data_IF_845537941888
#
_entry.id   IF_845537941888
#
_cell.length_a   1.000
_cell.length_b   1.000
_cell.length_c   1.000
_cell.angle_alpha   90.00
_cell.angle_beta   90.00
_cell.angle_gamma   90.00
#
_symmetry.space_group_name_H-M   'P 1'
#
loop_
_entity.id
_entity.type
_entity.pdbx_description
1 polymer ?
#
# COMPACT_ATOMS: atom_id res chain seq x y z
N UNK A 1 19.75 48.18 7.33
CA UNK A 1 19.36 49.28 6.98
C UNK A 1 17.61 48.92 7.08
N UNK A 2 17.11 49.72 7.72
CA UNK A 2 15.16 50.00 8.35
C UNK A 2 14.97 51.49 7.23
N UNK A 3 13.55 51.18 6.76
CA UNK A 3 12.63 52.18 5.98
C UNK A 3 11.48 51.44 6.55
N UNK A 4 10.44 52.90 6.92
CA UNK A 4 9.13 52.64 7.13
C UNK A 4 8.28 53.76 6.67
N UNK A 5 7.53 53.85 6.20
CA UNK A 5 6.09 54.50 5.68
C UNK A 5 7.03 55.83 3.93
N UNK A 6 7.73 54.74 3.18
CA UNK A 6 8.56 55.09 2.72
C UNK A 6 8.11 55.17 1.00
N UNK A 7 8.34 56.25 0.30
CA UNK A 7 7.89 55.72 -1.18
C UNK A 7 9.54 55.95 -1.74
N UNK A 8 10.12 54.69 -2.83
CA UNK A 8 10.94 54.99 -3.39
C UNK A 8 10.65 54.58 -4.78
N UNK A 9 11.03 55.60 -5.85
CA UNK A 9 10.94 55.15 -7.28
C UNK A 9 11.88 54.44 -7.59
N UNK A 10 13.28 54.83 -7.39
CA UNK A 10 14.33 53.76 -7.61
C UNK A 10 15.61 53.93 -6.84
N UNK A 11 16.14 52.62 -6.55
CA UNK A 11 16.92 52.14 -5.98
C UNK A 11 17.97 51.32 -6.23
N UNK A 12 19.58 51.83 -6.92
CA UNK A 12 20.50 51.22 -7.79
C UNK A 12 21.57 51.13 -6.67
N UNK A 13 21.88 49.79 -6.45
CA UNK A 13 23.25 49.53 -5.81
C UNK A 13 24.19 48.91 -6.45
N UNK A 14 25.15 49.12 -6.92
CA UNK A 14 26.36 48.37 -7.37
C UNK A 14 27.72 48.27 -6.37
N UNK A 15 27.88 46.93 -6.69
CA UNK A 15 28.99 46.61 -5.67
C UNK A 15 28.96 46.47 -4.20
N UNK A 16 27.89 45.93 -3.48
CA UNK A 16 27.05 46.55 -2.45
C UNK A 16 27.45 45.08 -1.67
N UNK A 17 27.86 45.21 -0.51
CA UNK A 17 27.15 44.30 0.59
C UNK A 17 26.17 45.05 1.76
N UNK A 18 24.90 44.55 1.99
CA UNK A 18 24.09 44.49 2.75
C UNK A 18 23.61 43.73 3.65
N UNK A 19 23.18 43.99 4.72
CA UNK A 19 23.01 42.90 5.78
C UNK A 19 21.59 43.58 6.54
N UNK A 20 20.52 42.76 6.43
CA UNK A 20 19.49 43.23 7.35
C UNK A 20 18.70 44.41 6.73
N UNK A 21 18.45 43.87 5.84
CA UNK A 21 17.44 45.38 4.91
C UNK A 21 16.11 44.79 5.47
N UNK A 22 15.43 46.22 6.10
CA UNK A 22 13.96 46.10 6.36
C UNK A 22 12.89 46.91 5.76
N UNK A 23 12.13 46.62 4.73
CA UNK A 23 11.09 47.94 5.01
C UNK A 23 9.76 47.41 5.20
N UNK A 24 8.96 48.63 5.82
CA UNK A 24 7.91 48.38 6.40
C UNK A 24 7.01 49.58 5.66
N UNK A 25 5.63 49.04 4.88
CA UNK A 25 4.61 49.60 4.51
C UNK A 25 5.34 50.53 3.92
N UNK A 26 5.92 50.32 3.06
CA UNK A 26 7.04 50.70 1.78
C UNK A 26 6.66 50.42 0.36
N UNK A 27 6.65 51.35 -0.73
CA UNK A 27 6.31 51.31 -1.81
C UNK A 27 7.35 51.59 -2.34
N UNK A 28 7.86 50.56 -3.54
CA UNK A 28 9.23 50.40 -4.23
C UNK A 28 8.82 50.31 -5.41
N UNK A 29 9.31 51.05 -6.52
CA UNK A 29 8.91 51.06 -8.13
C UNK A 29 10.01 50.19 -8.83
N UNK A 30 11.23 50.77 -8.60
CA UNK A 30 12.42 49.98 -9.24
C UNK A 30 13.59 49.47 -7.92
N UNK A 31 13.74 48.33 -8.27
CA UNK A 31 15.14 47.50 -6.63
C UNK A 31 15.85 47.63 -8.12
N UNK A 32 17.12 47.73 -8.18
CA UNK A 32 18.21 46.98 -8.94
C UNK A 32 19.91 46.86 -8.32
N UNK A 33 19.47 45.77 -8.50
CA UNK A 33 21.22 45.33 -7.87
C UNK A 33 22.41 44.60 -8.40
N UNK A 34 23.35 45.30 -8.43
CA UNK A 34 24.49 44.19 -9.41
C UNK A 34 25.56 44.24 -8.62
N UNK A 35 25.99 43.03 -8.98
CA UNK A 35 27.29 42.49 -8.11
C UNK A 35 26.98 42.98 -6.75
N UNK A 36 26.05 42.46 -5.92
CA UNK A 36 25.87 42.62 -5.14
C UNK A 36 25.89 41.81 -3.71
N UNK A 37 26.08 41.70 -2.74
CA UNK A 37 25.59 40.55 -1.54
C UNK A 37 24.87 41.41 -0.28
N UNK A 38 23.76 40.56 -0.83
CA UNK A 38 22.23 40.96 0.21
C UNK A 38 22.24 39.61 1.39
N UNK A 39 22.10 39.94 2.72
CA UNK A 39 21.83 39.25 3.70
C UNK A 39 20.78 39.92 4.57
N UNK A 40 19.84 38.59 4.44
CA UNK A 40 18.60 38.87 5.17
C UNK A 40 17.91 40.64 4.34
N UNK A 41 16.56 40.07 3.50
CA UNK A 41 15.89 41.05 3.13
C UNK A 41 14.53 40.95 3.32
N UNK A 42 13.78 41.72 4.01
CA UNK A 42 12.88 41.79 4.50
C UNK A 42 11.64 42.62 4.23
N UNK A 43 10.08 42.75 3.79
CA UNK A 43 9.67 43.50 3.43
C UNK A 43 8.35 43.13 4.01
N UNK A 44 7.86 43.90 4.48
CA UNK A 44 6.64 44.12 5.21
C UNK A 44 5.36 44.86 5.41
N UNK A 45 4.04 44.49 4.57
CA UNK A 45 3.16 45.27 3.97
C UNK A 45 3.09 46.23 2.84
N UNK A 46 4.41 45.81 1.93
CA UNK A 46 5.11 46.35 1.18
C UNK A 46 4.99 46.44 -0.33
N UNK A 47 4.74 47.05 -1.17
CA UNK A 47 4.65 47.13 -2.73
C UNK A 47 6.03 47.31 -3.30
N UNK A 48 6.68 46.53 -3.79
CA UNK A 48 7.82 46.17 -4.77
C UNK A 48 7.11 46.04 -6.22
N UNK A 49 7.16 47.01 -7.47
CA UNK A 49 6.68 46.48 -8.58
C UNK A 49 8.51 46.00 -9.54
N UNK A 50 9.42 46.45 -9.26
CA UNK A 50 10.29 45.49 -10.23
C UNK A 50 11.51 45.60 -9.10
N UNK A 51 11.85 44.36 -8.96
CA UNK A 51 13.10 43.82 -8.61
C UNK A 51 14.22 43.00 -9.17
N UNK A 52 15.50 43.99 -9.92
CA UNK A 52 16.22 43.09 -10.90
C UNK A 52 17.74 42.87 -10.10
N UNK A 53 17.93 41.94 -10.45
CA UNK A 53 19.47 41.08 -9.50
C UNK A 53 20.10 40.77 -10.69
N UNK A 54 21.67 41.25 -10.76
CA UNK A 54 22.10 41.00 -11.89
C UNK A 54 23.67 40.56 -11.40
N UNK A 55 24.11 39.27 -11.51
CA UNK A 55 25.42 38.82 -10.38
C UNK A 55 25.48 38.73 -9.15
N UNK A 56 24.57 38.80 -8.53
CA UNK A 56 23.94 38.65 -7.25
C UNK A 56 23.98 37.55 -6.25
N UNK A 57 24.12 37.75 -5.06
CA UNK A 57 23.73 37.04 -4.00
C UNK A 57 22.58 36.94 -3.02
N UNK A 58 21.65 36.48 -2.48
CA UNK A 58 20.71 36.83 -2.02
C UNK A 58 20.48 35.58 -1.22
N UNK A 59 21.10 35.69 0.24
CA UNK A 59 20.52 34.72 0.99
C UNK A 59 19.22 34.27 1.67
N UNK A 60 18.55 35.30 2.02
CA UNK A 60 17.36 35.63 2.74
C UNK A 60 16.41 36.71 2.13
N UNK A 61 15.45 35.88 1.68
CA UNK A 61 14.04 37.06 1.19
C UNK A 61 12.76 36.54 2.04
N UNK A 62 12.23 37.76 2.78
CA UNK A 62 10.97 37.29 3.60
C UNK A 62 9.98 38.64 3.20
N UNK A 63 8.80 37.95 2.49
CA UNK A 63 7.35 38.72 2.10
C UNK A 63 6.55 38.25 3.08
N UNK A 64 6.17 38.98 3.87
CA UNK A 64 4.91 39.07 4.60
C UNK A 64 3.65 40.24 4.13
N UNK A 65 2.67 39.88 3.74
CA UNK A 65 1.24 40.34 3.21
C UNK A 65 2.30 41.64 2.01
N UNK A 66 2.66 40.53 1.41
CA UNK A 66 3.56 42.23 0.56
C UNK A 66 3.43 41.85 -0.80
N UNK A 67 3.40 42.28 -1.56
CA UNK A 67 3.15 42.64 -3.19
C UNK A 67 4.39 42.83 -3.76
N UNK A 68 4.92 41.89 -4.42
CA UNK A 68 5.93 41.92 -5.76
C UNK A 68 5.61 41.44 -7.14
N UNK A 69 5.67 42.54 -8.00
CA UNK A 69 5.04 41.90 -9.58
C UNK A 69 6.13 41.62 -10.10
N UNK A 70 7.46 42.02 -10.38
CA UNK A 70 8.07 41.36 -11.31
C UNK A 70 9.40 40.92 -10.73
N UNK A 71 10.03 40.14 -10.79
CA UNK A 71 11.55 39.50 -9.92
C UNK A 71 12.53 39.22 -11.12
N UNK A 72 12.85 39.55 -11.60
CA UNK A 72 14.32 39.23 -12.61
C UNK A 72 15.61 38.89 -11.58
N UNK A 73 16.69 37.75 -12.36
CA UNK A 73 17.55 37.28 -11.49
C UNK A 73 18.35 36.80 -12.55
N UNK A 74 19.13 37.62 -12.87
CA UNK A 74 20.34 37.38 -13.69
C UNK A 74 21.23 36.52 -13.63
N UNK A 75 22.09 35.37 -14.00
CA UNK A 75 23.31 35.00 -13.00
C UNK A 75 23.49 34.93 -11.88
N UNK A 76 22.54 34.83 -10.97
CA UNK A 76 22.24 35.44 -9.73
C UNK A 76 21.91 34.40 -8.97
N UNK A 77 22.21 34.15 -7.15
CA UNK A 77 21.75 33.33 -6.47
C UNK A 77 20.90 33.82 -5.55
N UNK A 78 19.68 33.18 -5.32
CA UNK A 78 18.73 33.50 -4.31
C UNK A 78 18.19 32.14 -3.48
N UNK A 79 19.09 32.08 -2.19
CA UNK A 79 19.39 30.55 -1.35
C UNK A 79 17.48 30.77 -0.71
N UNK A 80 16.74 31.32 -0.04
CA UNK A 80 15.84 31.36 0.25
C UNK A 80 14.60 31.96 0.26
N UNK A 81 13.93 31.96 -0.29
CA UNK A 81 12.32 33.01 -0.40
C UNK A 81 11.50 32.48 0.33
N UNK A 82 10.86 32.85 1.23
CA UNK A 82 9.45 32.94 1.86
C UNK A 82 8.37 34.12 1.58
N UNK A 83 7.36 33.48 0.95
CA UNK A 83 6.38 34.72 1.42
C UNK A 83 5.27 34.20 1.84
N UNK A 84 4.44 34.74 2.69
CA UNK A 84 3.53 34.73 3.89
C UNK A 84 2.10 35.61 3.45
N UNK A 85 1.18 35.20 2.84
CA UNK A 85 0.30 35.95 3.01
C UNK A 85 0.21 37.23 1.51
N UNK A 86 1.26 36.55 0.69
CA UNK A 86 1.69 37.84 -0.09
C UNK A 86 1.82 37.27 -1.67
N UNK A 87 1.80 38.08 -2.62
CA UNK A 87 1.28 37.34 -4.15
C UNK A 87 2.97 38.06 -4.99
N UNK A 88 3.11 37.14 -5.99
CA UNK A 88 4.46 37.35 -6.11
C UNK A 88 3.96 36.72 -8.03
N UNK A 89 3.83 37.83 -8.71
CA UNK A 89 2.90 37.97 -10.01
C UNK A 89 4.19 37.07 -10.99
N UNK A 90 5.26 37.69 -11.30
CA UNK A 90 6.23 36.96 -12.28
C UNK A 90 7.37 36.84 -11.89
N UNK A 91 7.98 35.60 -11.96
CA UNK A 91 9.25 35.59 -11.60
C UNK A 91 10.19 35.16 -13.27
N UNK A 92 11.47 35.70 -12.95
CA UNK A 92 12.13 35.20 -14.28
C UNK A 92 13.50 34.84 -13.54
N UNK A 93 14.00 33.69 -14.03
CA UNK A 93 15.71 33.80 -14.02
C UNK A 93 16.14 33.07 -15.10
N UNK A 94 17.31 34.10 -15.29
CA UNK A 94 18.57 33.71 -16.30
C UNK A 94 19.73 33.24 -15.86
N UNK A 95 20.15 32.10 -16.38
CA UNK A 95 21.26 31.32 -15.65
C UNK A 95 21.01 31.70 -14.37
N UNK A 96 20.03 31.16 -13.30
CA UNK A 96 19.88 31.75 -12.21
C UNK A 96 19.90 30.79 -10.99
N UNK A 97 20.23 30.55 -10.02
CA UNK A 97 19.94 29.47 -8.65
C UNK A 97 18.65 29.47 -8.06
N UNK A 98 18.06 29.40 -7.90
CA UNK A 98 16.85 29.32 -6.49
C UNK A 98 16.83 27.97 -5.84
N UNK A 99 17.17 28.28 -4.13
CA UNK A 99 17.30 26.63 -3.72
C UNK A 99 16.05 26.25 -3.43
N UNK A 100 15.80 27.12 -2.00
CA UNK A 100 14.54 26.70 -1.46
C UNK A 100 13.41 27.96 -1.59
N UNK A 101 11.81 27.53 -1.86
CA UNK A 101 10.78 28.48 -2.07
C UNK A 101 10.13 28.04 -0.75
N UNK A 102 9.05 29.02 0.00
CA UNK A 102 8.35 28.80 0.94
C UNK A 102 7.11 29.37 0.80
N UNK A 103 5.89 28.97 0.53
CA UNK A 103 4.33 29.89 0.54
C UNK A 103 3.39 29.82 1.19
N UNK A 104 2.95 30.56 2.31
CA UNK A 104 2.33 30.28 2.69
C UNK A 104 0.97 31.28 2.90
N UNK A 105 -0.23 30.53 2.20
CA UNK A 105 -1.11 31.62 1.71
C UNK A 105 -1.11 32.74 1.35
N UNK A 106 0.16 32.11 0.23
CA UNK A 106 0.43 33.27 -0.98
C UNK A 106 0.48 32.81 -2.06
N UNK A 107 0.24 33.44 -3.13
CA UNK A 107 -0.23 33.42 -4.66
C UNK A 107 0.79 33.92 -5.30
N UNK A 108 1.07 32.85 -6.44
CA UNK A 108 2.19 32.88 -7.26
C UNK A 108 1.83 32.56 -8.93
N UNK A 109 1.81 33.34 -9.64
CA UNK A 109 1.18 33.29 -11.06
C UNK A 109 2.11 33.06 -12.36
N UNK A 110 3.57 33.26 -12.67
CA UNK A 110 3.97 33.21 -13.28
C UNK A 110 5.68 32.93 -13.14
N UNK A 111 6.20 31.56 -13.55
CA UNK A 111 7.55 31.52 -13.15
C UNK A 111 8.07 31.32 -14.52
N UNK A 112 8.95 32.12 -15.24
CA UNK A 112 10.11 31.65 -16.23
C UNK A 112 11.36 31.17 -15.62
N UNK A 113 11.78 29.97 -16.12
CA UNK A 113 12.94 29.77 -16.08
C UNK A 113 13.57 29.71 -17.44
N UNK A 114 14.95 30.14 -17.74
CA UNK A 114 15.37 30.28 -19.22
C UNK A 114 17.15 29.89 -18.42
N UNK A 115 17.41 28.79 -18.79
CA UNK A 115 18.72 28.10 -18.31
C UNK A 115 19.51 27.69 -20.00
N UNK A 116 20.55 28.68 -19.91
CA UNK A 116 21.45 27.54 -20.67
C UNK A 116 22.74 26.97 -20.07
N UNK A 117 22.32 25.94 -19.49
CA UNK A 117 23.60 24.82 -18.98
C UNK A 117 24.35 25.38 -17.85
N UNK A 118 24.34 25.23 -16.70
CA UNK A 118 25.22 24.47 -15.52
C UNK A 118 23.99 23.84 -14.98
N UNK A 119 24.41 22.43 -14.85
CA UNK A 119 23.74 21.46 -14.04
C UNK A 119 24.84 21.72 -12.71
N UNK A 120 24.47 22.30 -12.09
CA UNK A 120 24.78 22.70 -10.26
C UNK A 120 23.41 22.21 -9.11
N UNK A 121 22.56 21.25 -9.26
CA UNK A 121 21.57 20.78 -8.75
C UNK A 121 21.42 19.33 -8.49
N UNK A 122 22.18 18.69 -8.86
CA UNK A 122 22.27 17.08 -8.93
C UNK A 122 22.34 16.64 -7.84
N UNK A 123 21.93 17.29 -6.83
CA UNK A 123 22.02 16.46 -5.24
C UNK A 123 21.22 16.81 -4.16
N UNK A 124 20.14 16.71 -4.75
CA UNK A 124 19.13 17.24 -4.01
C UNK A 124 17.64 16.21 -4.97
N UNK A 125 17.63 16.29 -6.39
CA UNK A 125 16.90 15.58 -6.97
C UNK A 125 17.03 13.68 -7.47
N UNK A 126 18.48 13.50 -6.70
CA UNK A 126 18.19 12.32 -7.23
C UNK A 126 18.41 11.47 -5.94
N UNK A 127 18.01 12.31 -4.35
CA UNK A 127 17.67 11.71 -3.26
C UNK A 127 16.31 11.61 -3.04
N UNK A 128 14.92 12.02 -3.72
CA UNK A 128 13.92 12.08 -3.98
C UNK A 128 13.25 11.19 -5.21
N UNK A 129 13.96 11.37 -5.88
CA UNK A 129 13.68 10.26 -7.13
C UNK A 129 14.58 8.81 -6.66
N UNK A 130 15.36 8.94 -5.98
CA UNK A 130 15.71 7.48 -5.00
C UNK A 130 15.06 7.35 -4.11
N UNK A 131 13.99 8.38 -3.95
CA UNK A 131 13.26 7.61 -2.34
C UNK A 131 12.05 7.13 -2.72
N UNK A 132 11.52 8.09 -4.16
CA UNK A 132 10.48 7.47 -5.19
C UNK A 132 10.89 6.37 -6.04
N UNK A 133 11.74 5.92 -6.22
CA UNK A 133 12.28 4.21 -7.02
C UNK A 133 12.04 3.39 -5.68
N UNK A 134 12.94 3.90 -5.06
CA UNK A 134 13.10 2.92 -3.83
C UNK A 134 12.04 2.62 -2.67
N UNK A 135 11.13 3.79 -2.77
CA UNK A 135 9.51 2.89 -2.65
C UNK A 135 8.85 2.68 -3.35
N UNK A 136 8.72 3.02 -4.55
CA UNK A 136 8.16 1.51 -5.33
C UNK A 136 8.80 0.44 -5.70
N UNK A 137 10.44 -0.14 -5.74
CA UNK A 137 10.51 -0.68 -6.09
C UNK A 137 10.52 -1.63 -4.42
N UNK A 138 10.37 -0.87 -3.01
CA UNK A 138 9.66 -1.68 -2.23
C UNK A 138 8.74 -2.63 -2.23
N UNK A 139 7.57 -1.33 -2.86
CA UNK A 139 6.15 -1.51 -3.02
C UNK A 139 6.11 -3.00 -3.95
N UNK A 140 6.37 -2.84 -4.66
CA UNK A 140 6.47 -3.83 -5.59
C UNK A 140 7.54 -5.76 -5.24
N UNK A 141 8.56 -4.99 -4.37
CA UNK A 141 8.98 -6.10 -3.35
C UNK A 141 7.99 -6.97 -2.41
N UNK A 142 6.96 -6.43 -1.82
CA UNK A 142 6.33 -6.40 -0.82
C UNK A 142 4.94 -6.93 -1.39
N UNK A 143 4.44 -6.39 -2.39
CA UNK A 143 3.57 -7.13 -3.20
C UNK A 143 3.80 -8.61 -3.77
N UNK A 144 4.43 -8.89 -4.21
CA UNK A 144 5.28 -10.28 -4.68
C UNK A 144 5.85 -11.14 -3.45
N UNK A 145 6.12 -10.63 -2.67
CA UNK A 145 6.11 -11.00 -1.05
C UNK A 145 4.40 -11.66 -0.67
N UNK A 146 3.75 -10.85 -1.04
CA UNK A 146 2.03 -11.25 -0.53
C UNK A 146 1.41 -12.09 -1.76
N UNK A 147 2.23 -12.27 -2.45
CA UNK A 147 1.34 -13.07 -3.52
C UNK A 147 1.79 -14.30 -3.43
N UNK A 148 3.40 -14.48 -3.15
CA UNK A 148 4.07 -15.78 -2.88
C UNK A 148 3.66 -16.06 -1.58
N UNK A 149 3.44 -15.43 -0.90
CA UNK A 149 2.54 -15.49 0.35
C UNK A 149 0.99 -16.40 0.08
N UNK A 150 0.40 -15.77 -0.25
CA UNK A 150 -1.10 -16.23 -0.78
C UNK A 150 -1.07 -17.43 -1.40
N UNK A 151 -0.27 -17.55 -2.46
CA UNK A 151 -0.09 -18.52 -3.37
C UNK A 151 0.37 -20.00 -2.65
N UNK A 152 1.03 -19.50 -1.96
CA UNK A 152 1.68 -20.99 -1.02
C UNK A 152 0.75 -20.96 -0.02
N UNK A 153 -0.22 -20.30 0.51
CA UNK A 153 -1.47 -20.74 1.55
C UNK A 153 -2.17 -21.61 0.68
N UNK A 154 -3.03 -21.03 -0.49
CA UNK A 154 -3.61 -21.88 -1.37
C UNK A 154 -3.11 -23.25 -1.53
N UNK A 155 -1.82 -23.25 -1.92
CA UNK A 155 -1.20 -24.50 -2.48
C UNK A 155 -1.74 -25.38 -1.20
N UNK A 156 -1.01 -24.81 -0.12
CA UNK A 156 -1.42 -25.79 1.33
C UNK A 156 -2.71 -25.88 1.69
N UNK A 157 -3.45 -24.86 1.30
CA UNK A 157 -5.10 -25.25 1.99
C UNK A 157 -5.62 -26.74 1.02
N UNK A 158 -5.11 -26.45 -0.08
CA UNK A 158 -5.47 -27.44 -1.53
C UNK A 158 -5.18 -28.62 -1.30
N UNK A 159 -3.49 -28.61 -0.76
CA UNK A 159 -3.58 -30.08 0.04
C UNK A 159 -3.91 -30.67 0.87
N UNK A 160 -4.03 -30.08 1.76
CA UNK A 160 -5.10 -30.37 3.34
C UNK A 160 -6.44 -30.98 2.94
N UNK A 161 -7.23 -30.19 1.92
CA UNK A 161 -8.30 -30.70 1.50
C UNK A 161 -8.68 -32.32 1.04
N UNK A 162 -7.63 -32.53 -0.18
CA UNK A 162 -7.13 -33.25 -0.24
C UNK A 162 -6.99 -34.58 -0.21
N UNK A 163 -6.26 -34.43 1.30
CA UNK A 163 -6.00 -35.20 2.35
C UNK A 163 -6.86 -35.70 2.72
N UNK A 164 -7.36 -34.50 3.18
CA UNK A 164 -9.04 -34.54 4.21
C UNK A 164 -10.27 -35.35 3.44
N UNK A 165 -10.67 -35.12 2.26
CA UNK A 165 -11.48 -35.93 1.68
C UNK A 165 -10.79 -37.54 1.31
N UNK A 166 -9.90 -37.37 0.59
CA UNK A 166 -9.42 -38.41 0.79
C UNK A 166 -9.61 -39.89 1.94
N UNK A 167 -9.23 -39.28 3.45
CA UNK A 167 -9.23 -39.83 4.33
C UNK A 167 -10.70 -40.05 4.58
N UNK A 168 -11.59 -39.65 4.68
CA UNK A 168 -13.04 -39.22 4.60
C UNK A 168 -13.88 -40.60 3.76
N UNK A 169 -13.17 -40.51 2.19
CA UNK A 169 -13.41 -41.82 1.19
C UNK A 169 -13.08 -43.18 1.79
N UNK A 170 -11.99 -43.23 2.21
CA UNK A 170 -11.44 -44.51 2.81
C UNK A 170 -12.32 -44.98 3.90
N UNK A 171 -12.40 -43.67 4.61
CA UNK A 171 -13.63 -44.30 6.12
C UNK A 171 -14.69 -44.80 5.80
N UNK A 172 -15.41 -44.44 4.64
CA UNK A 172 -16.67 -44.79 3.99
C UNK A 172 -16.53 -45.74 3.52
N UNK A 173 -15.55 -46.37 2.61
CA UNK A 173 -15.07 -47.62 2.40
C UNK A 173 -14.65 -48.79 2.96
N UNK A 174 -14.33 -47.91 4.66
CA UNK A 174 -14.32 -49.01 5.30
C UNK A 174 -15.27 -49.51 6.28
N UNK A 175 -16.67 -48.50 6.53
CA UNK A 175 -17.50 -48.64 6.82
C UNK A 175 -18.61 -49.65 6.30
N UNK A 176 -18.53 -49.42 4.41
CA UNK A 176 -19.58 -50.23 3.89
C UNK A 176 -19.02 -51.60 4.01
N UNK A 177 -17.83 -51.90 3.82
CA UNK A 177 -17.22 -53.44 3.82
C UNK A 177 -17.95 -54.34 5.10
N UNK A 178 -17.68 -53.18 6.08
CA UNK A 178 -17.71 -53.62 7.81
C UNK A 178 -19.26 -54.13 7.41
N UNK A 179 -20.46 -53.18 7.03
CA UNK A 179 -21.78 -53.31 6.80
C UNK A 179 -21.94 -54.34 5.92
N UNK A 180 -21.67 -54.70 5.17
CA UNK A 180 -21.75 -55.60 4.28
C UNK A 180 -21.12 -57.12 4.68
N UNK A 181 -20.12 -57.17 5.65
CA UNK A 181 -19.77 -58.28 6.50
C UNK A 181 -21.03 -58.88 7.38
N UNK A 182 -20.93 -57.74 8.20
CA UNK A 182 -22.35 -58.23 9.18
C UNK A 182 -23.31 -58.47 8.82
N UNK A 183 -23.98 -58.35 7.41
CA UNK A 183 -25.06 -58.48 6.39
C UNK A 183 -24.99 -60.23 6.26
N UNK A 184 -23.80 -60.06 5.75
CA UNK A 184 -23.37 -61.67 5.95
C UNK A 184 -23.41 -62.75 6.57
N UNK A 185 -22.80 -62.17 7.46
CA UNK A 185 -23.01 -62.86 8.87
C UNK A 185 -24.27 -63.02 9.31
N UNK A 186 -25.24 -62.42 9.78
CA UNK A 186 -26.91 -62.43 9.72
C UNK A 186 -27.11 -63.44 8.53
N UNK A 187 -26.95 -63.41 7.23
CA UNK A 187 -27.71 -64.24 6.50
C UNK A 187 -27.63 -65.68 6.68
N UNK A 188 -25.94 -66.07 6.46
CA UNK A 188 -25.08 -67.34 7.63
C UNK A 188 -25.95 -67.74 8.60
N UNK A 189 -25.92 -67.18 9.47
CA UNK A 189 -26.90 -67.41 10.90
C UNK A 189 -28.45 -68.02 10.51
N UNK A 190 -29.28 -67.25 10.01
CA UNK A 190 -30.28 -67.20 9.56
C UNK A 190 -30.33 -68.65 8.58
N UNK A 191 -29.74 -68.64 8.05
CA UNK A 191 -29.58 -70.17 6.86
C UNK A 191 -29.46 -71.65 7.64
N UNK A 192 -28.80 -70.94 8.57
CA UNK A 192 -28.07 -72.11 9.70
C UNK A 192 -29.22 -72.58 10.80
N UNK A 193 -29.82 -71.21 10.94
CA UNK A 193 -30.83 -71.26 12.29
C UNK A 193 -32.54 -72.39 11.45
N UNK A 194 -32.69 -71.77 10.18
CA UNK A 194 -33.25 -72.57 9.24
C UNK A 194 -33.08 -74.13 8.96
N UNK A 195 -31.57 -74.43 8.61
CA UNK A 195 -31.50 -75.58 8.67
C UNK A 195 -31.49 -76.64 10.07
N UNK A 196 -30.95 -75.56 11.07
CA UNK A 196 -31.62 -76.72 12.00
C UNK A 196 -33.00 -76.69 12.18
N UNK A 197 -33.73 -75.42 12.07
CA UNK A 197 -35.26 -76.06 12.54
C UNK A 197 -35.91 -77.37 11.24
N UNK A 198 -35.09 -77.08 10.01
CA UNK A 198 -36.14 -78.27 9.20
C UNK A 198 -35.40 -79.85 9.83
N UNK A 199 -34.07 -80.06 10.72
CA UNK A 199 -33.67 -81.17 11.03
C UNK A 199 -34.41 -81.54 12.09
N UNK A 200 -34.63 -80.58 12.75
CA UNK A 200 -35.24 -80.87 13.89
C UNK A 200 -36.67 -81.25 13.78
N UNK A 201 -37.59 -81.00 12.93
CA UNK A 201 -39.23 -81.17 12.28
C UNK A 201 -38.86 -82.09 11.52
N UNK A 202 -37.55 -83.01 11.01
CA UNK A 202 -37.34 -84.04 10.26
C UNK A 202 -37.68 -84.85 11.41
N UNK A 203 -36.48 -84.91 12.27
CA UNK A 203 -36.25 -85.49 13.69
C UNK A 203 -37.55 -85.84 14.30
N UNK A 204 -38.28 -84.86 14.36
CA UNK A 204 -39.74 -85.04 15.04
C UNK A 204 -40.36 -86.13 14.15
N UNK A 205 -40.87 -85.82 12.70
CA UNK A 205 -41.59 -86.52 11.82
C UNK A 205 -41.49 -88.05 11.61
N UNK A 206 -39.85 -88.43 12.07
CA UNK A 206 -39.20 -89.73 12.29
C UNK A 206 -39.52 -90.28 13.56
N UNK A 207 -39.46 -89.68 14.28
CA UNK A 207 -39.99 -89.71 15.81
C UNK A 207 -41.48 -90.66 15.97
N UNK A 208 -42.17 -89.72 15.31
CA UNK A 208 -43.58 -89.94 15.59
C UNK A 208 -43.83 -91.37 14.31
N UNK A 209 -42.96 -91.65 13.62
CA UNK A 209 -43.29 -92.47 12.49
C UNK A 209 -42.99 -93.55 13.35
N UNK A 210 -41.64 -94.01 14.01
CA UNK A 210 -41.36 -95.09 14.33
C UNK A 210 -42.21 -95.41 16.18
N UNK A 211 -42.47 -93.91 16.45
CA UNK A 211 -43.97 -94.19 17.60
C UNK A 211 -44.98 -95.11 17.08
N UNK A 212 -45.72 -94.56 16.29
CA UNK A 212 -46.56 -94.84 15.32
C UNK A 212 -46.55 -96.33 15.21
N UNK A 213 -45.23 -96.77 14.60
CA UNK A 213 -44.92 -98.04 14.24
C UNK A 213 -44.92 -98.84 15.28
N UNK A 214 -44.32 -98.50 16.45
CA UNK A 214 -44.16 -99.54 17.95
C UNK A 214 -45.51 -99.32 18.54
N UNK A 215 -46.60 -98.19 18.67
CA UNK A 215 -47.95 -98.57 18.63
C UNK A 215 -48.59 -100.04 18.10
N UNK A 216 -48.40 -99.74 16.59
CA UNK A 216 -49.00 -100.59 15.89
C UNK A 216 -48.82 -102.41 15.86
N UNK A 217 -46.98 -102.49 16.37
CA UNK A 217 -46.73 -103.25 16.67
C UNK A 217 -46.63 -104.27 18.29
N UNK A 218 -47.22 -103.14 19.45
CA UNK A 218 -47.76 -103.22 20.71
C UNK A 218 -49.63 -103.77 20.64
N UNK A 219 -50.22 -102.80 19.61
CA UNK A 219 -52.09 -103.34 19.09
C UNK A 219 -51.86 -104.24 18.64
N UNK A 220 -50.43 -105.15 17.91
CA UNK A 220 -50.99 -106.04 17.36
C UNK A 220 -50.45 -108.10 18.55
N UNK A 221 -49.49 -106.97 18.88
CA UNK A 221 -49.23 -107.91 20.26
C UNK A 221 -50.00 -108.16 21.32
N UNK A 222 -51.50 -107.47 21.55
CA UNK A 222 -52.03 -107.40 22.49
C UNK A 222 -53.66 -107.97 21.97
N UNK A 223 -53.17 -108.31 20.66
CA UNK A 223 -54.41 -108.65 20.32
C UNK A 223 -53.99 -110.66 20.17
N UNK A 224 -53.52 -111.36 20.56
CA UNK A 224 -52.74 -112.65 20.26
C UNK A 224 -53.04 -112.99 21.78
#
# INVERSE_FOLDING_TARGET
MVLTNSILTDMVLTNSILTDMVLTNSILTDMVLINSILTDMVLINSILTDMVLINSILTDMVLTNSILTDMVLTNSILTDMVLINSILTDMVLINSILTDMVLINSILTDMGHHSRGATGGERRGEEERGEEERGERERRREERRREEKRGGEERRGGERRREEEGRGERERRREERRREEKRGEEERGEERRVGERRREEEGRGERERRGGERRREEEKRERV
#
